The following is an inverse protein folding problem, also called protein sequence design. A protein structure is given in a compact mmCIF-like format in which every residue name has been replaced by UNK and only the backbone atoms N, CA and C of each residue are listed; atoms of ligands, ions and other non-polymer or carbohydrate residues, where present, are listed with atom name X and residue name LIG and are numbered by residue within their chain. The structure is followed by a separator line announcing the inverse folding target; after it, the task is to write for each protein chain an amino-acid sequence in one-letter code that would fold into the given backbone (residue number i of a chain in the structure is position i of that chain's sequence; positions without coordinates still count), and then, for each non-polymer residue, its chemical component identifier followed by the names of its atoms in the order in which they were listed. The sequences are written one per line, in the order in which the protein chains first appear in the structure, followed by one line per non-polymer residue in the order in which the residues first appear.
data_IF_393398688611
#
_entry.id   IF_393398688611
#
_cell.length_a   1.000
_cell.length_b   1.000
_cell.length_c   1.000
_cell.angle_alpha   90.00
_cell.angle_beta   90.00
_cell.angle_gamma   90.00
#
_symmetry.space_group_name_H-M   'P 1'
#
loop_
_entity.id
_entity.type
_entity.pdbx_description
1 polymer ?
#
# COMPACT_ATOMS: atom_id res chain seq x y z
N UNK A 1 20.72 28.03 2.42
CA UNK A 1 20.97 26.98 1.52
C UNK A 1 19.77 26.19 2.29
N UNK A 2 18.77 25.53 1.18
CA UNK A 2 17.72 24.54 1.77
C UNK A 2 18.25 23.22 2.26
N UNK A 3 17.73 23.29 3.45
CA UNK A 3 17.80 21.87 4.04
C UNK A 3 17.14 20.78 3.78
N UNK A 4 18.13 19.66 3.56
CA UNK A 4 17.41 18.24 3.02
C UNK A 4 17.36 17.62 4.34
N UNK A 5 16.12 17.10 4.52
CA UNK A 5 15.76 15.65 5.32
C UNK A 5 16.02 14.30 4.61
N UNK A 6 16.90 13.80 5.31
CA UNK A 6 17.26 12.22 4.28
C UNK A 6 16.09 11.07 5.33
N UNK A 7 15.50 10.66 5.20
CA UNK A 7 14.90 9.58 5.58
C UNK A 7 15.06 8.06 4.65
N UNK A 8 15.61 7.28 5.87
CA UNK A 8 15.64 6.15 5.61
C UNK A 8 14.63 5.02 5.12
N UNK A 9 14.45 3.85 3.51
CA UNK A 9 13.44 2.63 3.69
C UNK A 9 13.20 2.34 4.92
N UNK A 10 11.99 1.70 4.89
CA UNK A 10 11.61 0.26 5.93
C UNK A 10 11.34 -0.29 5.14
N UNK A 11 11.95 -1.80 6.05
CA UNK A 11 12.01 -3.14 5.42
C UNK A 11 10.93 -3.82 5.95
N UNK A 12 10.48 -4.74 4.76
CA UNK A 12 9.29 -5.82 5.43
C UNK A 12 9.77 -6.52 6.47
N UNK A 13 8.62 -6.33 7.71
CA UNK A 13 9.38 -7.41 8.89
C UNK A 13 9.44 -8.96 7.99
N UNK A 14 10.29 -9.54 8.77
CA UNK A 14 10.83 -10.79 8.41
C UNK A 14 9.83 -11.36 9.01
N UNK A 15 9.01 -12.44 8.95
CA UNK A 15 8.11 -13.40 8.85
C UNK A 15 8.48 -14.96 8.23
N UNK A 16 8.51 -16.03 9.00
CA UNK A 16 8.57 -17.51 8.56
C UNK A 16 8.38 -17.59 7.16
N UNK A 17 8.46 -18.41 6.52
CA UNK A 17 8.44 -18.66 5.54
C UNK A 17 7.04 -19.07 5.46
N UNK A 18 6.03 -18.59 5.04
CA UNK A 18 4.29 -18.90 5.66
C UNK A 18 4.59 -20.80 5.43
N UNK A 19 3.26 -21.21 6.39
CA UNK A 19 3.06 -22.55 6.09
C UNK A 19 1.87 -22.45 4.97
N UNK A 20 2.46 -22.32 3.46
CA UNK A 20 1.70 -22.00 2.33
C UNK A 20 0.27 -23.28 2.42
N UNK A 21 -0.03 -24.31 2.80
CA UNK A 21 -0.93 -24.72 2.95
C UNK A 21 -1.99 -24.60 3.96
N UNK A 22 -1.44 -23.62 4.87
CA UNK A 22 -2.25 -23.33 5.15
C UNK A 22 -3.03 -21.63 5.04
N UNK A 23 -1.64 -20.83 4.70
CA UNK A 23 -2.63 -19.69 3.46
C UNK A 23 -3.44 -20.11 2.50
N UNK A 24 -2.55 -21.09 1.60
CA UNK A 24 -3.81 -21.69 0.56
C UNK A 24 -5.07 -22.31 1.06
N UNK A 25 -5.69 -22.91 2.39
CA UNK A 25 -6.43 -23.17 3.08
C UNK A 25 -7.37 -22.17 3.58
N UNK A 26 -6.83 -21.07 3.80
CA UNK A 26 -7.78 -19.96 4.25
C UNK A 26 -8.57 -19.10 3.26
N UNK A 27 -7.21 -19.03 1.77
CA UNK A 27 -7.52 -18.80 0.65
C UNK A 27 -9.11 -19.56 -0.17
N UNK A 28 -8.64 -20.62 -0.12
CA UNK A 28 -9.66 -21.37 -1.12
C UNK A 28 -11.23 -21.50 -0.05
N UNK A 29 -11.33 -21.44 1.27
CA UNK A 29 -12.66 -20.79 1.92
C UNK A 29 -13.14 -19.82 1.91
N UNK A 30 -12.10 -18.27 1.73
CA UNK A 30 -12.60 -16.93 1.04
C UNK A 30 -13.29 -17.07 0.02
N UNK A 31 -12.32 -17.79 -1.35
CA UNK A 31 -13.34 -17.45 -2.13
C UNK A 31 -14.33 -18.39 -2.31
N UNK A 32 -14.65 -19.92 -1.13
CA UNK A 32 -15.69 -20.45 -1.36
C UNK A 32 -17.18 -19.71 -1.20
N UNK A 33 -17.23 -19.05 0.26
CA UNK A 33 -17.42 -18.17 0.92
C UNK A 33 -18.07 -16.75 0.12
N UNK A 34 -16.82 -16.09 -0.69
CA UNK A 34 -16.88 -14.70 -1.13
C UNK A 34 -16.80 -13.54 0.09
N UNK A 35 -16.32 -14.39 1.07
CA UNK A 35 -15.72 -13.63 2.83
C UNK A 35 -15.05 -14.22 3.69
N UNK A 36 -14.20 -13.16 4.36
CA UNK A 36 -13.77 -13.73 5.01
C UNK A 36 -14.23 -14.22 6.13
N UNK A 37 -12.85 -15.65 6.21
CA UNK A 37 -13.82 -16.83 7.44
C UNK A 37 -13.38 -16.50 8.78
N UNK A 38 -14.70 -16.61 9.46
CA UNK A 38 -14.46 -16.06 10.70
C UNK A 38 -13.85 -17.10 11.85
N UNK A 39 -13.30 -18.27 11.25
CA UNK A 39 -12.20 -19.31 12.28
C UNK A 39 -10.81 -18.83 11.81
N UNK A 40 -10.50 -17.74 10.51
CA UNK A 40 -9.14 -17.32 9.74
C UNK A 40 -8.72 -16.33 11.14
N UNK A 41 -9.15 -15.93 12.70
CA UNK A 41 -8.67 -15.32 13.43
C UNK A 41 -7.02 -15.35 14.01
N UNK A 42 -6.70 -16.70 13.81
CA UNK A 42 -5.56 -17.07 14.38
C UNK A 42 -4.25 -16.74 13.02
N UNK A 43 -4.80 -16.29 12.44
CA UNK A 43 -4.12 -16.04 10.95
C UNK A 43 -3.46 -14.41 10.38
N UNK A 44 -1.90 -14.04 10.65
CA UNK A 44 -1.29 -13.22 10.82
C UNK A 44 -1.96 -12.59 9.73
N UNK A 45 -2.76 -11.20 9.44
CA UNK A 45 -3.54 -10.35 7.75
C UNK A 45 -2.23 -10.22 7.37
N UNK A 46 -1.15 -9.65 7.65
CA UNK A 46 0.03 -8.57 7.07
C UNK A 46 0.99 -9.85 6.20
N UNK A 47 1.37 -11.26 6.61
CA UNK A 47 1.63 -11.92 5.57
C UNK A 47 0.66 -12.95 4.90
N UNK A 48 -0.50 -12.84 5.23
CA UNK A 48 -1.38 -13.21 4.54
C UNK A 48 -1.52 -12.80 3.42
N UNK A 49 -1.92 -11.45 3.44
CA UNK A 49 -1.71 -10.16 2.62
C UNK A 49 -0.94 -9.93 1.31
N UNK A 50 0.25 -10.18 2.18
CA UNK A 50 2.06 -9.89 0.72
C UNK A 50 1.65 -11.67 0.31
N UNK A 51 1.20 -12.68 1.10
CA UNK A 51 1.69 -13.62 0.17
C UNK A 51 0.70 -14.23 -0.70
N UNK A 52 -0.46 -13.23 -0.75
CA UNK A 52 -1.63 -13.21 -1.57
C UNK A 52 -0.99 -12.39 -3.15
N UNK A 53 -0.30 -11.55 -3.27
CA UNK A 53 0.08 -10.52 -3.80
C UNK A 53 1.38 -10.98 -4.43
N UNK A 54 2.69 -11.99 -3.85
CA UNK A 54 3.48 -12.42 -3.75
C UNK A 54 3.62 -14.01 -4.56
N UNK A 55 2.78 -14.64 -4.73
CA UNK A 55 2.36 -16.07 -4.41
C UNK A 55 1.00 -16.45 -5.56
N UNK A 56 -0.05 -16.10 -5.34
CA UNK A 56 -1.24 -15.97 -5.90
C UNK A 56 -1.63 -15.07 -7.05
N UNK A 57 -0.51 -14.01 -7.56
CA UNK A 57 -0.72 -13.15 -9.01
C UNK A 57 -2.12 -11.92 -8.28
N UNK A 58 -2.84 -11.90 -7.52
CA UNK A 58 -3.70 -11.35 -6.55
C UNK A 58 -3.44 -10.03 -6.59
N UNK A 59 -4.60 -8.80 -6.41
CA UNK A 59 -4.01 -7.33 -6.43
C UNK A 59 -5.05 -7.28 -4.83
N UNK A 60 -4.37 -5.83 -4.13
CA UNK A 60 -5.16 -5.87 -3.10
C UNK A 60 -5.62 -4.44 -2.96
N UNK A 61 -6.90 -3.81 -2.46
CA UNK A 61 -7.44 -2.52 -2.21
C UNK A 61 -7.64 -2.25 -0.70
N UNK A 62 -6.99 -0.93 -0.08
CA UNK A 62 -7.23 -0.61 0.87
C UNK A 62 -8.69 -0.05 0.99
N UNK A 63 -9.29 -0.13 1.79
CA UNK A 63 -10.18 1.23 2.30
C UNK A 63 -10.70 0.87 3.64
N UNK A 64 -11.19 2.13 3.98
CA UNK A 64 -11.93 2.73 5.36
C UNK A 64 -13.34 1.97 5.42
N UNK A 65 -13.77 2.28 4.65
CA UNK A 65 -15.11 1.91 4.05
C UNK A 65 -15.40 -0.01 3.50
N UNK A 66 -16.15 -0.82 4.76
CA UNK A 66 -16.29 -2.10 4.99
C UNK A 66 -17.63 -2.01 3.81
N UNK A 67 -18.07 -2.99 3.41
CA UNK A 67 -19.13 -3.44 2.60
C UNK A 67 -19.32 -3.90 1.12
N UNK A 68 -18.23 -2.80 0.44
CA UNK A 68 -18.01 -2.70 -0.77
C UNK A 68 -18.05 -3.95 -1.94
N UNK A 69 -19.05 -3.94 -2.58
CA UNK A 69 -19.86 -4.85 -3.22
C UNK A 69 -18.97 -4.99 -4.81
N UNK A 70 -18.64 -3.41 -5.20
CA UNK A 70 -18.23 -2.83 -7.05
C UNK A 70 -17.22 -1.85 -5.53
N UNK A 71 -15.92 -1.84 -6.18
CA UNK A 71 -15.14 -0.53 -6.53
C UNK A 71 -15.38 0.02 -7.96
N UNK A 72 -15.86 1.64 -7.91
CA UNK A 72 -15.81 2.44 -8.77
C UNK A 72 -14.70 3.09 -9.05
N UNK A 73 -14.04 3.43 -10.32
CA UNK A 73 -13.28 4.46 -10.53
C UNK A 73 -13.45 6.22 -10.08
N UNK A 74 -12.37 6.60 -9.35
CA UNK A 74 -12.86 7.72 -8.65
C UNK A 74 -11.44 8.52 -8.84
N UNK A 75 -11.12 9.61 -9.63
CA UNK A 75 -9.73 11.01 -9.40
C UNK A 75 -9.30 10.54 -7.84
N UNK A 76 -8.32 10.39 -7.58
CA UNK A 76 -7.11 10.25 -6.60
C UNK A 76 -6.99 12.00 -6.77
N UNK A 77 -6.19 12.36 -5.41
CA UNK A 77 -5.11 13.47 -5.24
C UNK A 77 -4.25 13.46 -5.14
N UNK A 78 -3.67 12.79 -6.42
CA UNK A 78 -2.33 12.12 -6.26
C UNK A 78 -1.19 13.29 -7.33
N UNK A 79 -0.24 14.15 -7.28
CA UNK A 79 0.54 14.64 -8.24
C UNK A 79 1.48 13.97 -9.25
N UNK A 80 1.36 12.36 -9.38
CA UNK A 80 1.69 11.74 -10.06
C UNK A 80 0.77 11.70 -11.23
N UNK A 81 1.08 11.49 -12.83
CA UNK A 81 0.22 11.25 -13.82
C UNK A 81 -0.58 10.00 -13.51
N UNK A 82 0.12 9.07 -13.33
CA UNK A 82 -0.48 7.85 -13.14
C UNK A 82 -1.03 7.69 -12.00
N UNK A 83 -1.06 8.76 -10.42
CA UNK A 83 -2.08 8.33 -9.63
C UNK A 83 -3.15 9.31 -9.24
N UNK A 84 -3.05 10.25 -10.57
CA UNK A 84 -4.17 11.93 -10.59
C UNK A 84 -4.93 10.87 -11.89
N UNK A 85 -5.39 9.54 -12.64
CA UNK A 85 -6.05 9.06 -13.41
C UNK A 85 -7.16 9.24 -12.39
N UNK A 86 -8.65 8.66 -13.19
CA UNK A 86 -9.89 8.37 -12.83
C UNK A 86 -9.97 6.94 -13.13
N UNK A 87 -9.60 6.21 -11.91
CA UNK A 87 -9.30 4.65 -11.66
C UNK A 87 -9.42 3.90 -10.42
N UNK A 88 -9.91 2.76 -10.38
CA UNK A 88 -9.82 1.90 -8.97
C UNK A 88 -8.44 1.57 -8.77
N UNK A 89 -7.61 2.16 -8.18
CA UNK A 89 -6.37 1.77 -7.44
C UNK A 89 -6.11 0.54 -6.64
N UNK A 90 -5.29 -0.71 -7.03
CA UNK A 90 -5.00 -1.53 -6.16
C UNK A 90 -3.10 -1.30 -6.10
N UNK A 91 -2.89 -2.60 -5.31
CA UNK A 91 -1.79 -3.13 -5.22
C UNK A 91 -1.43 -4.26 -5.24
N UNK A 92 -0.05 -4.24 -5.71
CA UNK A 92 0.90 -5.87 -5.80
C UNK A 92 1.22 -5.77 -4.46
N UNK A 93 1.35 -5.40 -2.96
CA UNK A 93 1.58 -5.71 -2.07
C UNK A 93 0.72 -5.28 -0.75
N UNK A 94 0.58 -6.39 0.19
CA UNK A 94 -0.14 -6.26 1.20
C UNK A 94 -0.16 -4.97 2.22
N UNK A 95 1.26 -4.48 2.46
CA UNK A 95 1.45 -3.52 3.65
C UNK A 95 0.67 -2.05 3.08
N UNK A 96 0.89 -2.24 1.55
CA UNK A 96 0.92 -0.70 1.53
C UNK A 96 -0.76 -0.63 1.40
N UNK A 97 -1.83 -1.93 1.00
CA UNK A 97 -3.27 -1.55 1.10
C UNK A 97 -3.67 -1.88 2.68
N UNK A 98 -2.92 -2.28 3.55
CA UNK A 98 -3.28 -2.20 4.62
C UNK A 98 -3.05 -0.70 5.28
N UNK A 99 -1.88 0.00 4.70
CA UNK A 99 -1.94 1.41 5.12
C UNK A 99 -2.89 1.93 4.77
N UNK A 100 -3.39 2.41 3.62
CA UNK A 100 -4.59 2.84 2.93
C UNK A 100 -6.19 2.78 3.84
N UNK A 101 -6.10 1.27 4.08
CA UNK A 101 -7.33 0.58 4.97
C UNK A 101 -7.78 1.31 6.43
N UNK A 102 -6.78 1.62 6.92
CA UNK A 102 -6.39 1.83 8.57
C UNK A 102 -6.67 2.95 8.93
N UNK A 103 -6.05 4.14 7.46
CA UNK A 103 -6.59 5.66 7.66
C UNK A 103 -8.44 6.24 7.84
N UNK A 104 -8.85 6.78 8.96
CA UNK A 104 -9.66 7.87 8.74
C UNK A 104 -9.82 9.03 8.70
N UNK A 105 -9.91 8.82 7.17
CA UNK A 105 -9.74 10.36 5.91
C UNK A 105 -10.94 11.07 5.69
N UNK A 106 -11.60 10.59 6.59
CA UNK A 106 -12.98 11.00 6.77
C UNK A 106 -13.49 11.77 7.78
N UNK A 107 -12.97 11.04 9.07
CA UNK A 107 -13.13 12.16 10.20
C UNK A 107 -12.14 13.09 9.93
N UNK A 108 -10.69 12.96 9.41
CA UNK A 108 -9.40 13.46 9.80
C UNK A 108 -8.94 14.10 8.37
N UNK A 109 -8.97 15.18 8.17
CA UNK A 109 -8.35 15.57 6.54
C UNK A 109 -7.37 15.48 6.59
N UNK A 110 -6.41 14.80 5.67
CA UNK A 110 -4.83 14.23 5.81
C UNK A 110 -4.28 14.58 3.98
N UNK A 111 -2.88 14.90 4.17
CA UNK A 111 -2.32 14.17 2.80
C UNK A 111 -1.46 12.69 3.03
N UNK A 112 -1.17 12.44 2.51
CA UNK A 112 -0.13 11.00 2.36
C UNK A 112 1.08 11.48 2.02
N UNK A 113 2.25 11.11 1.97
CA UNK A 113 3.13 10.87 1.68
C UNK A 113 4.04 9.37 2.08
N UNK A 114 3.40 8.35 0.31
CA UNK A 114 3.99 7.09 0.76
C UNK A 114 4.48 6.56 -0.73
N UNK A 115 5.44 5.15 -0.03
CA UNK A 115 5.64 4.68 -1.62
C UNK A 115 6.12 3.07 -0.59
N UNK A 116 5.45 2.14 -1.75
CA UNK A 116 6.40 0.54 -1.97
C UNK A 116 6.81 0.49 -2.91
N UNK A 117 8.36 0.41 -2.72
CA UNK A 117 8.65 0.11 -4.18
C UNK A 117 10.12 -0.96 -4.09
N UNK A 118 10.31 -1.86 -5.57
CA UNK A 118 11.61 -2.41 -5.69
C UNK A 118 12.96 -1.55 -6.65
N UNK A 119 13.67 -2.15 -5.65
CA UNK A 119 14.79 -0.82 -7.11
C UNK A 119 15.04 -1.98 -7.77
N UNK A 120 15.14 -2.26 -9.16
CA UNK A 120 16.40 -3.09 -10.02
C UNK A 120 17.63 -2.63 -10.27
N UNK A 121 18.23 -3.63 -9.93
CA UNK A 121 19.81 -3.59 -9.93
C UNK A 121 20.33 -3.99 -11.62
N UNK A 122 21.37 -2.92 -11.44
CA UNK A 122 22.08 -3.21 -13.45
C UNK A 122 22.23 -4.61 -14.19
N UNK A 123 22.43 -5.17 -12.89
CA UNK A 123 21.88 -6.68 -13.54
C UNK A 123 20.73 -7.25 -13.84
N UNK A 124 19.46 -6.41 -14.00
CA UNK A 124 17.85 -7.16 -14.32
C UNK A 124 17.52 -7.72 -12.78
N UNK A 125 18.39 -7.97 -11.53
CA UNK A 125 17.58 -8.30 -10.58
C UNK A 125 16.99 -7.23 -9.49
N UNK A 126 15.86 -8.01 -8.89
CA UNK A 126 15.14 -6.79 -8.63
C UNK A 126 15.41 -6.89 -6.39
N UNK A 127 15.67 -6.20 -5.72
CA UNK A 127 15.91 -5.66 -4.50
C UNK A 127 14.46 -6.16 -3.91
N UNK A 128 14.35 -6.70 -2.20
CA UNK A 128 13.60 -6.45 -1.73
C UNK A 128 12.28 -4.90 -1.71
N UNK A 129 11.42 -5.49 -1.26
CA UNK A 129 10.51 -4.03 -1.32
C UNK A 129 10.85 -3.44 0.07
N UNK A 130 10.77 -2.13 -0.23
CA UNK A 130 11.27 -0.75 0.69
C UNK A 130 10.16 -0.19 0.49
N UNK A 131 9.72 0.60 2.05
CA UNK A 131 8.35 1.56 2.23
C UNK A 131 8.68 2.51 3.39
N UNK A 132 7.93 3.74 3.11
CA UNK A 132 8.21 4.74 3.18
C UNK A 132 6.09 4.73 4.01
N UNK A 133 5.80 5.54 5.27
CA UNK A 133 4.64 5.89 5.41
C UNK A 133 4.90 6.69 5.86
N UNK A 134 4.18 8.17 5.30
CA UNK A 134 4.01 9.71 6.11
C UNK A 134 2.69 9.94 5.99
N UNK A 135 2.23 10.59 7.50
CA UNK A 135 1.01 11.66 7.21
C UNK A 135 0.79 12.84 7.71
N UNK A 136 0.17 13.72 7.22
CA UNK A 136 -0.15 15.20 7.76
C UNK A 136 0.46 15.40 9.21
N UNK A 137 1.49 16.03 10.13
CA UNK A 137 1.74 15.90 10.78
C UNK A 137 0.90 15.74 12.30
N UNK A 138 -0.39 17.47 12.13
CA UNK A 138 -1.40 17.35 12.46
C UNK A 138 -2.44 16.56 12.69
N UNK A 139 -2.43 14.90 11.71
CA UNK A 139 -3.15 14.44 11.87
C UNK A 139 -2.89 13.46 12.64
N UNK A 140 -1.18 13.00 12.52
CA UNK A 140 -1.24 11.72 13.21
C UNK A 140 -0.98 12.33 14.70
N UNK A 141 -0.84 13.80 15.03
CA UNK A 141 -1.33 14.21 16.41
C UNK A 141 -2.39 13.32 17.05
N UNK A 142 -3.96 13.51 16.33
CA UNK A 142 -4.82 12.62 17.10
C UNK A 142 -5.57 11.94 16.70
N UNK A 143 -4.42 10.46 16.42
CA UNK A 143 -4.77 9.21 16.43
C UNK A 143 -5.21 8.48 15.12
N UNK A 144 -5.71 9.52 13.62
CA UNK A 144 -6.21 9.16 12.81
C UNK A 144 -6.52 8.13 11.73
N UNK A 145 -6.78 6.63 13.17
CA UNK A 145 -6.43 5.34 12.32
C UNK A 145 -8.09 4.46 12.90
N UNK A 146 -8.44 3.89 11.76
CA UNK A 146 -9.58 3.08 12.19
C UNK A 146 -9.56 1.36 11.80
N UNK A 147 -10.82 0.75 11.93
CA UNK A 147 -10.78 -0.30 11.49
C UNK A 147 -11.25 0.05 10.03
N UNK A 148 -10.93 -0.73 9.17
CA UNK A 148 -11.04 -0.73 7.50
C UNK A 148 -11.17 -2.65 7.44
N UNK A 149 -10.85 -2.21 5.66
CA UNK A 149 -10.80 -3.60 5.40
C UNK A 149 -10.06 -3.42 3.55
N UNK A 150 -9.19 -4.43 3.39
CA UNK A 150 -8.68 -4.92 2.11
C UNK A 150 -9.47 -5.82 1.36
N UNK A 151 -9.67 -5.82 0.33
CA UNK A 151 -10.46 -6.11 -1.15
C UNK A 151 -9.45 -7.07 -1.83
N UNK A 152 -9.76 -8.15 -2.14
CA UNK A 152 -8.82 -8.77 -2.70
C UNK A 152 -9.47 -8.77 -4.11
N UNK A 153 -8.85 -8.86 -5.37
CA UNK A 153 -9.07 -8.84 -6.27
C UNK A 153 -8.12 -9.43 -7.68
N UNK A 154 -8.83 -9.49 -8.58
CA UNK A 154 -8.14 -10.55 -9.52
C UNK A 154 -7.18 -9.22 -10.94
N UNK A 155 -5.86 -9.52 -11.17
CA UNK A 155 -5.16 -8.48 -12.19
C UNK A 155 -6.02 -8.29 -13.33
N UNK A 156 -7.25 -9.01 -13.89
CA UNK A 156 -7.46 -9.11 -15.61
C UNK A 156 -7.81 -7.76 -15.64
N UNK A 157 -8.41 -6.46 -15.15
CA UNK A 157 -8.94 -5.83 -14.90
C UNK A 157 -7.77 -4.44 -14.99
N UNK A 158 -6.88 -4.72 -14.41
CA UNK A 158 -6.24 -3.55 -14.38
C UNK A 158 -4.60 -3.71 -14.96
N UNK A 159 -3.81 -3.03 -14.91
CA UNK A 159 -2.61 -2.20 -15.61
C UNK A 159 -1.35 -1.73 -14.35
N UNK A 160 -0.19 -2.52 -14.73
CA UNK A 160 0.88 -1.59 -13.56
C UNK A 160 1.18 -0.30 -14.37
N UNK A 161 1.31 0.58 -12.85
CA UNK A 161 2.14 1.81 -12.84
C UNK A 161 3.69 0.92 -13.95
N UNK A 162 4.06 2.05 -14.65
CA UNK A 162 5.04 1.97 -15.71
C UNK A 162 6.52 2.11 -14.34
N UNK A 163 7.43 1.77 -14.75
CA UNK A 163 8.83 2.21 -13.72
C UNK A 163 9.11 3.44 -13.97
N UNK A 164 9.79 3.88 -13.23
CA UNK A 164 10.58 5.21 -12.96
C UNK A 164 11.74 5.06 -12.99
N UNK A 165 12.51 6.00 -14.28
CA UNK A 165 13.91 5.98 -14.17
C UNK A 165 14.47 6.69 -12.81
N UNK A 166 15.43 6.39 -12.20
CA UNK A 166 16.54 6.81 -11.23
C UNK A 166 17.80 6.65 -11.83
N UNK A 167 18.53 7.89 -11.50
CA UNK A 167 20.13 7.65 -11.91
C UNK A 167 21.14 6.29 -12.18
N UNK A 168 20.40 5.16 -10.57
CA UNK A 168 21.35 4.56 -10.32
C UNK A 168 20.30 3.17 -10.55
N UNK A 169 19.06 3.26 -11.30
CA UNK A 169 18.84 2.44 -11.82
C UNK A 169 16.83 2.40 -12.27
N UNK A 170 16.08 1.14 -11.84
CA UNK A 170 14.49 1.81 -12.46
C UNK A 170 13.82 1.29 -10.76
N UNK A 171 12.70 2.47 -10.42
CA UNK A 171 12.06 2.41 -9.40
C UNK A 171 10.86 2.21 -10.00
N UNK A 172 10.63 0.66 -9.26
CA UNK A 172 8.83 -0.19 -9.72
C UNK A 172 8.07 -0.20 -8.21
N UNK A 173 7.09 0.50 -8.59
CA UNK A 173 6.15 0.65 -7.17
C UNK A 173 5.10 -0.40 -7.37
N UNK A 174 4.58 -0.83 -6.76
CA UNK A 174 3.46 -1.74 -6.31
C UNK A 174 2.21 -1.33 -6.73
N UNK A 175 2.14 -0.30 -7.45
CA UNK A 175 0.86 0.14 -7.95
C UNK A 175 0.64 -0.18 -9.07
N UNK A 176 -1.27 -0.37 -9.29
CA UNK A 176 -1.91 -0.73 -10.44
C UNK A 176 -3.32 -0.23 -10.40
N UNK A 177 -4.09 -0.23 -11.62
CA UNK A 177 -5.11 0.91 -11.94
C UNK A 177 -5.96 0.38 -12.83
N UNK A 178 -7.08 0.20 -12.30
CA UNK A 178 -8.67 -0.14 -13.61
C UNK A 178 -9.54 1.19 -13.67
N UNK A 179 -9.38 1.40 -14.91
CA UNK A 179 -10.35 2.58 -15.56
C UNK A 179 -11.73 2.14 -15.55
N UNK A 180 -12.27 0.80 -15.13
CA UNK A 180 -13.59 0.63 -15.31
C UNK A 180 -13.67 -0.21 -13.26
N UNK A 181 -15.15 -0.40 -13.43
CA UNK A 181 -15.64 -0.69 -11.99
C UNK A 181 -15.57 -2.55 -12.00
N UNK A 182 -14.73 -2.50 -10.74
CA UNK A 182 -14.23 -3.94 -10.19
C UNK A 182 -14.77 -4.48 -9.15
N UNK A 183 -15.21 -5.86 -9.27
CA UNK A 183 -15.88 -6.91 -8.21
C UNK A 183 -15.19 -7.23 -7.25
N UNK A 184 -14.63 -6.89 -5.67
CA UNK A 184 -13.92 -7.71 -5.00
C UNK A 184 -14.41 -9.32 -5.02
N UNK A 185 -13.31 -10.26 -4.91
CA UNK A 185 -13.23 -11.78 -4.89
C UNK A 185 -14.18 -11.77 -3.33
N UNK A 186 -13.67 -11.48 -2.36
CA UNK A 186 -13.73 -10.83 -0.80
C UNK A 186 -13.09 -10.13 -0.13
N UNK A 187 -13.52 -9.39 0.61
CA UNK A 187 -12.94 -8.63 1.72
C UNK A 187 -12.41 -9.10 3.27
N UNK A 188 -10.91 -8.48 3.33
CA UNK A 188 -10.50 -8.91 4.59
C UNK A 188 -10.32 -8.00 5.56
N UNK A 189 -11.36 -8.01 6.87
CA UNK A 189 -11.17 -6.90 7.87
C UNK A 189 -9.85 -7.28 8.31
N UNK A 190 -9.35 -5.51 8.51
CA UNK A 190 -8.13 -5.14 9.20
C UNK A 190 -8.25 -4.35 10.29
N UNK A 191 -7.55 -4.33 11.32
CA UNK A 191 -7.39 -3.57 12.69
C UNK A 191 -5.57 -2.41 12.38
N UNK A 192 -5.66 -1.18 12.61
CA UNK A 192 -4.26 -1.12 12.98
C UNK A 192 -3.39 -1.36 13.57
N UNK A 193 -3.46 -1.99 14.59
CA UNK A 193 -3.45 -3.15 15.23
C UNK A 193 -2.55 -4.33 14.42
N UNK A 194 -2.93 -4.76 13.13
CA UNK A 194 -2.54 -5.89 12.33
C UNK A 194 -1.69 -5.34 11.45
N UNK A 195 -1.62 -3.82 10.84
CA UNK A 195 -0.45 -3.36 10.28
C UNK A 195 0.78 -3.25 10.97
N UNK A 196 1.89 -3.73 10.39
CA UNK A 196 3.27 -3.64 11.53
C UNK A 196 4.24 -2.38 11.84
N UNK A 197 3.94 -1.78 10.44
CA UNK A 197 4.40 -0.58 10.49
C UNK A 197 3.34 0.84 11.33
N UNK A 198 3.00 0.49 12.17
CA UNK A 198 1.77 1.56 12.60
C UNK A 198 2.64 2.56 13.16
N UNK A 199 3.52 1.92 13.98
CA UNK A 199 4.67 3.01 14.87
C UNK A 199 5.39 3.49 14.32
N UNK A 200 5.60 3.17 13.08
CA UNK A 200 6.65 3.59 12.18
C UNK A 200 5.83 4.48 11.03
N UNK A 201 5.00 4.83 11.49
CA UNK A 201 3.96 6.28 10.23
C UNK A 201 4.59 7.27 10.48
N UNK A 202 5.36 8.17 10.23
CA UNK A 202 5.91 9.23 9.84
C UNK A 202 5.17 10.48 9.80
N UNK A 203 5.44 11.78 10.69
CA UNK A 203 4.97 13.05 10.39
C UNK A 203 5.80 13.65 9.59
N UNK A 204 4.27 13.96 8.39
CA UNK A 204 5.01 15.32 7.37
C UNK A 204 4.30 17.00 7.59
N UNK A 205 4.93 18.21 7.40
CA UNK A 205 4.25 19.30 7.18
C UNK A 205 3.83 19.08 5.72
N UNK A 206 2.63 19.50 5.29
CA UNK A 206 1.84 19.28 3.96
C UNK A 206 2.71 20.64 2.88
N UNK A 207 3.44 21.46 3.29
CA UNK A 207 4.34 22.22 2.45
C UNK A 207 5.49 21.84 1.87
N UNK A 208 6.06 20.49 2.94
CA UNK A 208 7.34 19.67 2.30
C UNK A 208 6.41 18.82 0.67
N UNK A 209 5.28 18.62 0.53
CA UNK A 209 4.90 18.07 -0.76
C UNK A 209 4.81 18.86 -1.99
N UNK A 210 5.29 19.95 -1.47
CA UNK A 210 4.98 21.34 -2.76
C UNK A 210 6.11 21.17 -3.91
N UNK A 211 7.29 20.29 -3.69
CA UNK A 211 7.97 19.49 -4.42
C UNK A 211 8.06 17.94 -4.72
N UNK A 212 8.59 17.30 -5.44
CA UNK A 212 8.72 15.91 -5.58
C UNK A 212 9.73 15.64 -5.10
N UNK A 213 10.12 14.60 -4.20
CA UNK A 213 10.64 14.39 -3.27
C UNK A 213 12.38 13.15 -3.79
N UNK A 214 13.61 13.59 -3.74
CA UNK A 214 14.78 12.85 -4.45
C UNK A 214 14.91 11.45 -3.85
N UNK A 215 14.49 10.06 -4.88
CA UNK A 215 14.38 9.29 -4.39
C UNK A 215 15.45 8.29 -5.05
N UNK A 216 16.07 7.63 -4.26
CA UNK A 216 17.00 6.47 -3.97
C UNK A 216 17.05 5.29 -3.66
N UNK A 217 18.07 4.43 -3.96
CA UNK A 217 17.90 2.91 -3.23
C UNK A 217 18.06 2.85 -1.60
N UNK A 218 18.61 4.32 -1.30
CA UNK A 218 18.95 4.35 0.29
C UNK A 218 17.94 4.91 0.98
N UNK A 219 17.45 5.71 0.15
CA UNK A 219 16.08 6.51 1.61
C UNK A 219 15.17 7.79 0.32
N UNK A 220 14.31 8.43 0.86
CA UNK A 220 14.00 9.69 0.03
C UNK A 220 14.49 10.40 1.15
N UNK A 221 15.24 11.51 0.16
CA UNK A 221 15.51 12.90 0.19
C UNK A 221 14.66 14.35 0.18
N UNK A 222 13.88 14.87 1.34
CA UNK A 222 12.97 16.12 0.88
C UNK A 222 13.66 17.32 0.80
N UNK A 223 12.77 18.20 -0.25
CA UNK A 223 13.90 19.43 -0.39
C UNK A 223 13.04 20.32 0.18
N UNK A 224 13.59 20.97 1.23
CA UNK A 224 12.36 22.12 2.20
C UNK A 224 12.70 23.54 0.91
N UNK A 225 11.24 23.75 0.20
CA UNK A 225 11.29 25.41 -0.13
C UNK A 225 11.21 26.01 1.03
N UNK A 226 12.34 27.13 1.03
CA UNK A 226 12.47 28.38 1.70
C UNK A 226 11.08 28.88 1.34
#
# INVERSE_FOLDING_TARGET
MPSTHFTPWLQRPAFPPSDDRHFTRVLHRALHLGAWPTDADVTPLWPFLCWLTDTRGLLLHGSGVSGLTELKPRRASDVSPFGAQEAVYAASDGLWSMFFAILDRERVPMTLANAAVRFEHPQGEFGATRYFFSITADALKVSPFKEGCVYVLTRDAFHAEPPRSLPSGQAWTHQWAATRPVRPLFSVPVRPSDFPFLQDIRAHEDTMLAAPPVVSSQGIAWVETA
#
